data_IF_292188610728
#
_entry.id   IF_292188610728
#
_cell.length_a   1.000
_cell.length_b   1.000
_cell.length_c   1.000
_cell.angle_alpha   90.00
_cell.angle_beta   90.00
_cell.angle_gamma   90.00
#
_symmetry.space_group_name_H-M   'P 1'
#
loop_
_entity.id
_entity.type
_entity.pdbx_description
1 polymer ?
#
# COMPACT_ATOMS: atom_id res chain seq x y z
N UNK A 1 46.76 -20.54 13.02
CA UNK A 1 45.92 -18.89 12.60
C UNK A 1 45.75 -18.75 10.98
N UNK A 2 44.54 -18.75 10.86
CA UNK A 2 44.20 -17.13 10.58
C UNK A 2 42.84 -17.42 10.91
N UNK A 3 42.30 -16.26 12.31
CA UNK A 3 41.18 -15.61 12.33
C UNK A 3 39.94 -15.83 12.05
N UNK A 4 39.31 -16.35 12.89
CA UNK A 4 37.96 -15.81 12.80
C UNK A 4 37.10 -14.86 12.18
N UNK A 5 35.96 -15.45 11.40
CA UNK A 5 35.20 -14.63 10.82
C UNK A 5 34.00 -14.79 11.96
N UNK A 6 33.92 -14.08 13.32
CA UNK A 6 32.63 -14.06 13.91
C UNK A 6 31.50 -13.65 13.45
N UNK A 7 31.00 -14.04 12.55
CA UNK A 7 29.74 -13.76 11.66
C UNK A 7 28.55 -13.31 12.75
N UNK A 8 28.80 -12.10 13.55
CA UNK A 8 27.62 -11.81 14.60
C UNK A 8 26.42 -12.34 14.11
N UNK A 9 25.70 -13.01 15.19
CA UNK A 9 23.98 -13.25 14.94
C UNK A 9 23.39 -12.22 15.31
N UNK A 10 23.25 -11.20 13.66
CA UNK A 10 22.11 -10.27 13.87
C UNK A 10 20.72 -10.88 14.52
N UNK A 11 20.06 -10.52 15.28
CA UNK A 11 18.34 -11.32 15.34
C UNK A 11 17.88 -11.01 14.22
N UNK A 12 17.43 -12.34 13.86
CA UNK A 12 16.53 -13.00 12.64
C UNK A 12 15.12 -12.08 13.19
N UNK A 13 14.53 -10.94 13.04
CA UNK A 13 13.37 -10.61 13.68
C UNK A 13 12.55 -11.48 12.75
N UNK A 14 12.19 -12.31 13.29
CA UNK A 14 11.31 -13.30 12.64
C UNK A 14 9.61 -12.95 12.10
N UNK A 15 9.30 -13.31 11.34
CA UNK A 15 8.49 -12.36 10.24
C UNK A 15 7.14 -12.92 10.67
N UNK A 16 6.05 -12.29 11.53
CA UNK A 16 4.90 -12.13 12.38
C UNK A 16 3.92 -13.29 11.23
N UNK A 17 3.97 -13.39 10.27
CA UNK A 17 2.95 -14.04 9.28
C UNK A 17 3.34 -15.73 9.27
N UNK A 18 4.22 -15.81 9.90
CA UNK A 18 4.59 -17.50 10.01
C UNK A 18 3.64 -18.69 10.57
N UNK A 19 2.46 -18.31 9.78
CA UNK A 19 1.39 -19.75 9.69
C UNK A 19 1.35 -20.45 8.09
N UNK A 20 1.74 -19.48 7.30
CA UNK A 20 1.09 -20.01 6.01
C UNK A 20 2.81 -19.79 5.02
N UNK A 21 2.62 -20.90 4.65
CA UNK A 21 4.19 -21.35 3.56
C UNK A 21 4.36 -20.45 2.36
N UNK A 22 3.89 -19.08 2.74
CA UNK A 22 4.22 -17.84 1.89
C UNK A 22 5.42 -17.37 2.71
N UNK A 23 6.56 -17.26 1.30
CA UNK A 23 8.08 -17.15 2.09
C UNK A 23 8.12 -16.03 2.58
N UNK A 24 8.99 -15.92 3.36
CA UNK A 24 9.48 -14.53 4.50
C UNK A 24 10.15 -13.42 3.32
N UNK A 25 10.63 -13.88 2.07
CA UNK A 25 10.75 -13.30 1.43
C UNK A 25 10.46 -12.14 1.02
N UNK A 26 9.44 -12.06 0.42
CA UNK A 26 8.21 -11.14 -0.07
C UNK A 26 7.90 -9.86 1.04
N UNK A 27 7.97 -10.51 1.93
CA UNK A 27 7.80 -9.59 3.23
C UNK A 27 9.77 -8.84 3.25
N UNK A 28 10.77 -9.54 3.22
CA UNK A 28 11.87 -9.05 3.64
C UNK A 28 12.21 -7.97 2.14
N UNK A 29 11.85 -8.16 0.70
CA UNK A 29 11.89 -7.07 -0.26
C UNK A 29 11.04 -6.25 0.02
N UNK A 30 9.79 -5.86 0.38
CA UNK A 30 8.64 -5.29 1.07
C UNK A 30 9.28 -4.38 2.14
N UNK A 31 10.09 -4.97 2.75
CA UNK A 31 10.47 -4.21 4.00
C UNK A 31 11.92 -3.05 3.24
N UNK A 32 12.37 -3.58 2.51
CA UNK A 32 13.71 -2.76 1.74
C UNK A 32 13.16 -1.80 1.08
N UNK A 33 11.90 -2.04 0.02
CA UNK A 33 11.53 -1.10 -0.56
C UNK A 33 10.09 -0.11 0.28
N UNK A 34 9.87 -0.19 1.23
CA UNK A 34 8.76 0.53 2.38
C UNK A 34 9.47 0.75 3.62
N UNK A 35 9.15 1.69 4.22
CA UNK A 35 8.76 1.99 5.79
C UNK A 35 7.74 0.89 6.25
N UNK A 36 7.72 -0.46 6.25
CA UNK A 36 7.06 -1.22 6.44
C UNK A 36 6.83 -1.45 8.14
N UNK A 37 8.16 -0.90 9.17
CA UNK A 37 7.60 -1.26 10.34
C UNK A 37 6.83 0.36 10.76
N UNK A 38 7.01 1.33 10.10
CA UNK A 38 6.26 2.67 10.43
C UNK A 38 4.55 2.36 9.86
N UNK A 39 4.31 1.65 9.06
CA UNK A 39 3.20 1.48 8.08
C UNK A 39 2.29 0.34 9.22
N UNK A 40 2.96 -0.84 9.57
CA UNK A 40 2.58 -1.42 10.44
C UNK A 40 2.02 -0.80 12.09
N UNK A 41 2.81 0.06 12.71
CA UNK A 41 2.54 0.65 13.85
C UNK A 41 1.41 1.87 13.05
N UNK A 42 1.67 2.34 12.23
CA UNK A 42 0.34 3.42 11.93
C UNK A 42 -0.80 2.79 11.83
N UNK A 43 -1.11 1.57 10.86
CA UNK A 43 -2.14 0.75 10.68
C UNK A 43 -2.55 0.44 11.96
N UNK A 44 -1.77 -0.16 12.47
CA UNK A 44 -2.55 -0.90 14.02
C UNK A 44 -3.12 0.33 14.93
N UNK A 45 -2.17 1.72 15.23
CA UNK A 45 -2.88 2.72 15.72
C UNK A 45 -4.02 3.10 15.25
N UNK A 46 -4.39 3.23 13.89
CA UNK A 46 -6.15 3.67 13.48
C UNK A 46 -6.85 2.22 13.34
N UNK A 47 -6.51 0.84 13.64
CA UNK A 47 -6.89 0.40 13.92
C UNK A 47 -7.45 -0.53 15.57
N UNK A 48 -7.18 0.37 16.32
CA UNK A 48 -6.90 0.66 17.78
C UNK A 48 -8.39 1.75 17.74
N UNK A 49 -7.92 2.66 17.32
CA UNK A 49 -9.17 3.98 16.87
C UNK A 49 -10.55 3.23 16.69
N UNK A 50 -10.47 2.85 15.45
CA UNK A 50 -11.62 1.90 14.58
C UNK A 50 -12.19 0.90 15.57
N UNK A 51 -11.74 0.33 16.33
CA UNK A 51 -11.83 -0.68 16.93
C UNK A 51 -12.47 -0.38 18.35
N UNK A 52 -12.34 0.91 18.62
CA UNK A 52 -12.88 1.61 19.93
C UNK A 52 -14.31 2.46 19.52
N UNK A 53 -13.88 2.89 18.46
CA UNK A 53 -15.15 4.23 18.04
C UNK A 53 -16.40 2.99 17.41
N UNK A 54 -16.22 1.32 16.93
CA UNK A 54 -16.87 0.38 16.50
C UNK A 54 -17.48 0.19 17.97
N UNK A 55 -17.26 0.53 19.47
CA UNK A 55 -17.72 0.18 20.40
C UNK A 55 -16.89 -1.45 20.86
N UNK A 56 -16.04 -1.89 20.07
CA UNK A 56 -15.30 -3.67 20.16
C UNK A 56 -14.42 -3.59 21.18
N UNK A 57 -14.24 -2.15 22.02
CA UNK A 57 -13.42 -2.07 22.86
C UNK A 57 -13.61 -0.75 23.83
N UNK A 58 -14.36 -1.26 24.84
CA UNK A 58 -15.00 -0.06 25.87
C UNK A 58 -14.25 0.51 26.67
N UNK A 59 -13.48 -0.02 27.34
CA UNK A 59 -12.40 0.86 28.49
C UNK A 59 -10.82 1.61 28.06
N UNK A 60 -9.98 1.26 27.21
CA UNK A 60 -9.16 1.69 26.43
C UNK A 60 -8.90 1.31 25.48
N UNK A 61 -7.97 2.83 24.51
CA UNK A 61 -7.54 2.60 23.23
C UNK A 61 -5.97 1.81 23.71
N UNK A 62 -5.98 0.58 23.52
CA UNK A 62 -5.26 -0.45 23.50
C UNK A 62 -4.61 -0.75 22.81
N UNK A 63 -3.09 -0.69 21.99
CA UNK A 63 -2.61 -0.87 21.08
C UNK A 63 -3.05 -1.66 20.38
N UNK A 64 -4.18 -2.46 19.30
CA UNK A 64 -4.06 -3.48 17.97
C UNK A 64 -3.11 -3.50 17.50
N UNK A 65 -2.22 -4.61 17.29
CA UNK A 65 -1.63 -4.95 16.03
C UNK A 65 -2.32 -5.66 15.51
N UNK A 66 -2.39 -5.88 13.62
CA UNK A 66 -2.56 -6.19 12.51
C UNK A 66 -2.38 -7.86 13.26
N UNK A 67 -3.56 -8.59 12.49
CA UNK A 67 -2.95 -9.98 12.82
C UNK A 67 -2.34 -10.44 11.99
N UNK A 68 -1.98 -11.64 11.69
CA UNK A 68 -0.67 -12.48 11.15
C UNK A 68 -0.98 -11.94 9.69
N UNK A 69 -2.41 -12.67 9.75
CA UNK A 69 -3.09 -12.92 8.28
C UNK A 69 -3.11 -11.35 7.47
N UNK A 70 -3.67 -10.28 7.88
CA UNK A 70 -3.81 -8.46 8.02
C UNK A 70 -2.02 -8.53 7.29
N UNK A 71 -1.15 -8.54 7.95
CA UNK A 71 0.32 -8.50 7.65
C UNK A 71 0.59 -9.19 6.83
N UNK A 72 0.74 -10.68 6.50
CA UNK A 72 0.71 -11.35 5.19
C UNK A 72 -0.04 -10.41 3.64
N UNK A 73 -1.36 -10.41 4.03
CA UNK A 73 -2.31 -10.05 2.71
C UNK A 73 -1.19 -8.16 2.56
N UNK A 74 -1.00 -7.49 3.45
CA UNK A 74 -0.24 -6.32 3.63
C UNK A 74 1.29 -6.18 2.35
N UNK A 75 1.77 -7.63 2.93
CA UNK A 75 3.06 -7.62 2.43
C UNK A 75 2.94 -8.20 0.59
N UNK A 76 2.04 -9.26 0.33
CA UNK A 76 1.82 -9.35 -0.79
C UNK A 76 1.13 -8.40 -1.30
N UNK A 77 0.36 -7.57 -1.13
CA UNK A 77 -0.14 -6.37 -2.16
C UNK A 77 1.07 -5.69 -2.44
N UNK A 78 1.62 -5.13 -1.49
CA UNK A 78 2.79 -4.29 -1.53
C UNK A 78 3.85 -4.71 -2.22
N UNK A 79 4.10 -5.56 -2.27
CA UNK A 79 4.81 -6.33 -3.33
C UNK A 79 4.66 -6.49 -4.70
N UNK A 80 3.20 -6.25 -5.05
CA UNK A 80 2.41 -6.23 -6.50
C UNK A 80 1.64 -7.53 -6.84
N UNK A 81 1.41 -8.19 -5.79
CA UNK A 81 0.26 -9.17 -5.80
C UNK A 81 -1.16 -8.65 -6.40
N UNK A 82 -2.04 -8.88 -7.19
CA UNK A 82 -3.81 -9.07 -7.02
C UNK A 82 -4.01 -9.14 -6.30
N UNK A 83 -5.49 -8.82 -5.71
CA UNK A 83 -6.18 -10.03 -4.69
C UNK A 83 -6.65 -11.24 -5.21
N UNK A 84 -7.28 -11.42 -6.50
CA UNK A 84 -7.35 -12.58 -7.38
C UNK A 84 -5.90 -13.56 -7.19
N UNK A 85 -4.68 -13.15 -7.77
CA UNK A 85 -3.49 -13.87 -7.07
C UNK A 85 -3.24 -14.30 -5.79
N UNK A 86 -3.16 -13.21 -4.56
CA UNK A 86 -3.15 -13.76 -3.55
C UNK A 86 -4.46 -14.84 -2.85
N UNK A 87 -5.90 -14.70 -3.43
CA UNK A 87 -6.52 -15.92 -3.34
C UNK A 87 -6.56 -16.84 -3.65
N UNK A 88 -5.80 -17.06 -5.06
CA UNK A 88 -5.04 -18.28 -5.59
C UNK A 88 -3.89 -18.72 -4.80
N UNK A 89 -3.06 -18.23 -4.24
CA UNK A 89 -1.89 -18.14 -3.72
C UNK A 89 -2.08 -18.75 -2.08
N UNK A 90 -3.03 -18.24 -1.98
CA UNK A 90 -3.46 -18.66 -0.33
C UNK A 90 -5.04 -19.72 0.32
N UNK A 91 -5.10 -19.66 -1.42
CA UNK A 91 -6.09 -21.26 -1.15
C UNK A 91 -8.04 -20.31 -0.47
N UNK A 92 -7.69 -18.90 -0.06
CA UNK A 92 -8.88 -18.21 0.53
C UNK A 92 -9.56 -17.60 -0.60
N UNK A 93 -10.75 -17.94 -0.10
CA UNK A 93 -11.88 -16.90 -1.03
C UNK A 93 -12.60 -15.58 -0.30
N UNK A 94 -12.75 -14.72 -1.13
CA UNK A 94 -13.66 -13.77 -0.64
C UNK A 94 -12.46 -12.51 0.14
N UNK A 95 -10.95 -12.51 -0.19
CA UNK A 95 -10.05 -11.02 0.25
C UNK A 95 -10.44 -9.81 0.05
N UNK A 96 -11.11 -9.42 -0.79
CA UNK A 96 -11.63 -8.29 -1.47
C UNK A 96 -12.60 -7.87 -0.06
N UNK A 97 -13.90 -8.80 0.34
CA UNK A 97 -14.67 -8.27 1.15
C UNK A 97 -13.44 -8.20 2.72
N UNK A 98 -12.33 -8.61 2.99
CA UNK A 98 -11.85 -9.45 4.23
C UNK A 98 -11.12 -7.56 4.11
N UNK A 99 -10.03 -7.54 3.05
CA UNK A 99 -9.31 -6.09 2.50
C UNK A 99 -10.15 -5.02 2.83
N UNK A 100 -11.04 -4.52 2.72
CA UNK A 100 -12.42 -3.95 2.24
C UNK A 100 -12.96 -3.80 3.64
N UNK A 101 -13.31 -4.51 4.72
CA UNK A 101 -13.48 -4.05 6.18
C UNK A 101 -12.22 -4.10 7.06
N UNK A 102 -10.85 -4.05 6.40
CA UNK A 102 -9.54 -4.38 7.59
C UNK A 102 -8.68 -3.22 6.42
N UNK A 103 -7.95 -3.91 6.21
CA UNK A 103 -6.54 -3.04 5.19
C UNK A 103 -6.76 -1.96 4.84
N UNK A 104 -7.92 -1.40 3.67
CA UNK A 104 -8.52 -0.42 2.91
C UNK A 104 -9.16 0.51 4.23
N UNK A 105 -9.84 0.32 4.79
CA UNK A 105 -10.70 0.78 5.69
C UNK A 105 -9.40 1.52 6.47
N UNK A 106 -8.68 1.36 7.33
CA UNK A 106 -7.36 1.33 7.85
C UNK A 106 -6.29 2.58 7.30
N UNK A 107 -6.28 2.23 6.09
CA UNK A 107 -5.63 2.82 4.92
C UNK A 107 -6.56 4.18 4.13
N UNK A 108 -7.42 4.05 4.53
CA UNK A 108 -8.86 5.54 3.95
C UNK A 108 -8.42 6.35 5.17
N UNK A 109 -8.29 6.25 6.67
CA UNK A 109 -7.97 7.27 7.70
C UNK A 109 -6.55 7.34 7.58
N UNK A 110 -5.86 6.87 7.15
CA UNK A 110 -4.43 7.27 6.71
C UNK A 110 -4.23 8.25 6.05
N UNK A 111 -4.76 8.20 4.80
CA UNK A 111 -4.73 8.92 3.78
C UNK A 111 -5.25 10.13 3.17
N UNK A 112 -7.21 9.85 4.10
CA UNK A 112 -7.79 10.74 4.13
C UNK A 112 -8.99 10.25 2.50
N UNK A 113 -8.57 9.36 1.39
CA UNK A 113 -8.90 9.02 0.45
C UNK A 113 -9.61 8.16 0.66
N UNK A 114 -10.75 7.77 0.28
CA UNK A 114 -11.65 6.31 -0.26
C UNK A 114 -10.54 5.42 -1.33
N UNK A 115 -10.41 4.34 -0.60
CA UNK A 115 -9.97 3.02 -1.39
C UNK A 115 -10.72 1.85 -2.19
N UNK A 116 -11.11 1.63 -3.23
CA UNK A 116 -11.90 1.04 -4.20
C UNK A 116 -10.96 -0.17 -4.51
N UNK A 117 -9.67 0.14 -4.69
CA UNK A 117 -9.08 -1.09 -5.14
C UNK A 117 -7.93 -0.83 -4.73
N UNK A 118 -7.02 -2.23 -4.89
CA UNK A 118 -5.50 -2.39 -4.98
C UNK A 118 -4.60 -0.97 -5.51
N UNK A 119 -5.03 -0.79 -6.70
CA UNK A 119 -3.65 -0.01 -7.03
C UNK A 119 -3.80 1.36 -6.62
N UNK A 120 -5.04 2.20 -6.28
CA UNK A 120 -5.38 3.31 -5.35
C UNK A 120 -4.81 3.35 -4.15
N UNK A 121 -4.77 2.04 -3.13
CA UNK A 121 -3.87 2.07 -2.14
C UNK A 121 -2.62 2.28 -2.05
N UNK A 122 -1.52 1.35 -3.09
CA UNK A 122 -0.61 1.43 -3.55
C UNK A 122 0.21 2.63 -3.50
N UNK A 123 -1.01 3.69 -4.46
CA UNK A 123 -0.58 5.24 -4.75
C UNK A 123 -0.55 5.72 -4.00
N UNK A 124 -1.72 5.45 -3.42
CA UNK A 124 -1.93 6.54 -1.70
C UNK A 124 -0.74 6.53 -0.66
N UNK A 125 -0.54 5.18 -0.27
CA UNK A 125 0.72 5.00 0.41
C UNK A 125 1.72 5.29 -0.06
N UNK A 126 2.43 5.46 -1.16
CA UNK A 126 3.68 5.81 -1.93
C UNK A 126 3.63 7.65 -1.25
N UNK A 127 2.27 8.40 -1.80
CA UNK A 127 2.32 9.68 -1.48
C UNK A 127 1.78 9.68 -0.07
N UNK A 128 2.02 8.96 0.86
CA UNK A 128 1.94 9.02 2.48
C UNK A 128 3.71 9.23 2.83
N UNK A 129 4.45 9.04 1.52
CA UNK A 129 5.93 8.45 2.03
C UNK A 129 6.11 6.98 2.45
N UNK A 130 5.60 6.42 2.40
CA UNK A 130 5.39 4.82 2.91
C UNK A 130 6.75 4.14 1.89
N UNK A 131 6.64 4.34 0.63
CA UNK A 131 7.84 3.78 -0.15
C UNK A 131 9.15 4.50 0.20
N UNK A 132 10.40 4.25 0.08
CA UNK A 132 12.01 4.13 0.19
C UNK A 132 11.82 5.09 -0.70
N UNK A 133 12.62 6.05 -1.15
CA UNK A 133 13.77 6.45 -2.38
C UNK A 133 12.67 6.94 -3.62
N UNK A 134 11.28 6.95 -2.87
CA UNK A 134 10.92 8.09 -4.20
C UNK A 134 10.37 9.21 -3.19
N UNK A 135 11.25 10.68 -3.57
CA UNK A 135 11.22 11.76 -3.56
C UNK A 135 9.88 11.85 -3.57
N UNK A 136 8.54 13.00 -3.29
CA UNK A 136 7.59 13.33 -4.51
C UNK A 136 8.29 13.81 -5.30
N UNK A 137 8.64 13.60 -6.56
CA UNK A 137 8.66 14.33 -8.25
C UNK A 137 7.22 14.37 -8.10
N UNK A 138 6.46 15.59 -8.53
CA UNK A 138 5.37 15.99 -8.66
C UNK A 138 5.09 15.31 -10.10
N UNK A 139 4.02 14.13 -9.91
CA UNK A 139 3.43 13.72 -10.95
C UNK A 139 2.70 14.74 -11.92
N UNK A 140 3.51 15.37 -12.26
CA UNK A 140 3.03 15.94 -13.56
C UNK A 140 2.45 15.24 -14.69
N UNK A 141 1.15 15.43 -14.41
CA UNK A 141 0.19 14.62 -15.23
C UNK A 141 0.36 15.42 -16.70
N UNK A 142 1.30 14.86 -17.35
CA UNK A 142 1.13 15.19 -19.21
C UNK A 142 -0.18 14.88 -19.67
N UNK A 143 -1.00 15.67 -19.75
CA UNK A 143 -2.47 15.64 -20.83
C UNK A 143 -1.95 15.90 -22.29
N UNK A 144 -1.61 15.38 -22.76
CA UNK A 144 -1.76 15.58 -24.41
C UNK A 144 -3.17 15.73 -25.11
N UNK A 145 -4.01 16.68 -25.25
CA UNK A 145 -5.03 17.11 -25.54
C UNK A 145 -5.26 17.46 -26.78
N UNK A 146 -6.05 16.60 -27.89
CA UNK A 146 -6.03 17.16 -29.51
C UNK A 146 -7.27 18.04 -29.33
N UNK A 147 -7.51 19.32 -29.53
CA UNK A 147 -8.62 19.89 -30.05
C UNK A 147 -8.58 20.31 -31.36
N UNK A 148 -9.99 19.80 -31.63
CA UNK A 148 -10.29 20.15 -33.48
C UNK A 148 -11.17 21.60 -33.36
N UNK A 149 -10.14 22.28 -33.73
CA UNK A 149 -10.58 23.85 -34.03
C UNK A 149 -11.53 23.80 -35.66
N UNK A 150 -12.65 24.34 -35.67
CA UNK A 150 -13.18 24.55 -36.95
C UNK A 150 -12.59 25.99 -37.78
N UNK A 151 -11.99 25.68 -38.76
CA UNK A 151 -11.64 26.67 -39.70
C UNK A 151 -12.77 26.96 -40.31
N UNK A 152 -13.93 26.44 -40.91
CA UNK A 152 -14.77 26.71 -41.54
C UNK A 152 -16.08 24.95 -41.60
N UNK A 153 -17.28 25.27 -42.49
CA UNK A 153 -18.34 24.40 -41.94
C UNK A 153 -17.68 22.68 -42.65
N UNK A 154 -16.92 22.57 -43.22
CA UNK A 154 -16.09 21.37 -43.61
C UNK A 154 -14.46 21.09 -43.53
N UNK A 155 -13.96 22.15 -42.90
CA UNK A 155 -12.78 21.92 -42.23
C UNK A 155 -11.92 22.03 -40.67
N UNK A 156 -11.50 21.00 -40.17
CA UNK A 156 -10.95 21.34 -38.57
C UNK A 156 -9.15 21.30 -38.57
N UNK A 157 -8.78 22.06 -37.73
CA UNK A 157 -7.09 22.18 -37.78
C UNK A 157 -6.63 21.46 -36.52
N UNK A 158 -6.17 21.20 -36.10
CA UNK A 158 -5.39 19.26 -34.69
C UNK A 158 -4.53 20.53 -34.17
N UNK A 159 -4.78 20.78 -32.89
CA UNK A 159 -3.53 21.50 -31.92
C UNK A 159 -3.77 20.63 -31.48
N UNK A 160 -2.34 19.92 -30.85
CA UNK A 160 -2.03 19.49 -29.68
C UNK A 160 -1.29 20.54 -28.31
N UNK A 161 -2.10 20.44 -27.38
CA UNK A 161 -2.23 21.18 -26.63
C UNK A 161 -1.83 20.37 -24.94
N UNK A 162 -0.30 21.02 -24.93
CA UNK A 162 0.39 20.17 -23.46
C UNK A 162 -0.39 21.38 -22.33
N UNK A 163 -1.07 19.91 -21.66
CA UNK A 163 -1.30 21.16 -20.00
C UNK A 163 -0.69 20.10 -19.06
N UNK A 164 0.06 20.91 -17.84
CA UNK A 164 0.75 20.51 -16.85
C UNK A 164 -0.12 20.47 -15.93
N UNK A 165 -0.51 19.88 -15.37
CA UNK A 165 -1.62 19.85 -13.90
C UNK A 165 -0.13 19.60 -12.99
N UNK A 166 -0.53 20.56 -11.96
CA UNK A 166 0.44 20.65 -10.44
C UNK A 166 -1.33 19.77 -9.73
N UNK A 167 -0.88 18.57 -9.24
CA UNK A 167 -2.16 18.59 -8.51
C UNK A 167 -1.62 18.08 -6.55
N UNK A 168 -2.44 19.40 -6.44
CA UNK A 168 -2.31 20.22 -4.60
C UNK A 168 -3.25 19.16 -3.69
#
# INVERSE_FOLDING_TARGET
MPKNLNIMATSEKKCPALSYKISCHECLQVNSEWHLDRLLKDLAKVKAEQDFEDGKIRDKLEARELSVHQICWLCLLLFGFSVEEIEAKLKRRQLRADLSRTLFKYSERITGKKINNWAQFKLYMERCGYRKGRSMEEEVLEINLSLKIPRNSSTYDSMLVKVNLALD
#
